data_IF_588197131367
#
_entry.id   IF_588197131367
#
_cell.length_a   1.000
_cell.length_b   1.000
_cell.length_c   1.000
_cell.angle_alpha   90.00
_cell.angle_beta   90.00
_cell.angle_gamma   90.00
#
_symmetry.space_group_name_H-M   'P 1'
#
loop_
_entity.id
_entity.type
_entity.pdbx_description
1 polymer ?
#
# COMPACT_ATOMS: atom_id res chain seq x y z
N UNK A 1 13.55 2.91 -10.04
CA UNK A 1 12.77 1.74 -10.27
C UNK A 1 13.62 1.07 -10.20
N UNK A 2 12.99 0.33 -9.29
CA UNK A 2 12.80 -1.36 -8.90
C UNK A 2 11.95 -2.57 -9.18
N UNK A 3 12.35 -3.63 -9.91
CA UNK A 3 11.52 -4.86 -10.05
C UNK A 3 10.17 -5.13 -10.54
N UNK A 4 10.16 -5.98 -11.04
CA UNK A 4 8.57 -5.69 -11.93
C UNK A 4 8.39 -5.11 -13.42
N UNK A 5 8.91 -5.10 -13.85
CA UNK A 5 8.39 -3.93 -15.14
C UNK A 5 8.18 -4.34 -16.30
N UNK A 6 7.74 -5.94 -16.40
CA UNK A 6 6.79 -6.52 -16.94
C UNK A 6 5.30 -6.62 -16.88
N UNK A 7 5.08 -5.73 -15.61
CA UNK A 7 3.77 -6.04 -14.69
C UNK A 7 3.44 -4.58 -14.54
N UNK A 8 3.82 -4.56 -13.61
CA UNK A 8 3.50 -2.70 -13.07
C UNK A 8 4.33 -1.32 -13.90
N UNK A 9 4.10 -1.18 -14.52
CA UNK A 9 5.01 -0.43 -15.52
C UNK A 9 4.06 0.75 -16.63
N UNK A 10 3.87 1.83 -16.34
CA UNK A 10 2.91 2.95 -16.78
C UNK A 10 3.80 4.34 -16.85
N UNK A 11 3.32 4.96 -17.90
CA UNK A 11 3.81 6.64 -18.24
C UNK A 11 3.01 7.33 -18.69
N UNK A 12 2.84 9.02 -17.68
CA UNK A 12 1.62 9.69 -18.04
C UNK A 12 2.64 11.06 -18.34
N UNK A 13 2.15 11.46 -19.59
CA UNK A 13 3.03 12.60 -19.60
C UNK A 13 1.79 14.46 -19.62
N UNK A 14 1.81 15.15 -19.07
CA UNK A 14 1.50 16.00 -18.49
C UNK A 14 0.58 16.30 -20.31
N UNK A 15 -0.52 16.46 -20.74
CA UNK A 15 -0.92 16.96 -21.94
C UNK A 15 -0.87 18.40 -21.92
N UNK A 16 -0.73 19.19 -21.06
CA UNK A 16 -0.47 21.04 -21.70
C UNK A 16 1.02 21.62 -21.27
N UNK A 17 1.87 20.01 -20.91
CA UNK A 17 3.41 20.34 -20.94
C UNK A 17 3.71 18.92 -20.45
N UNK A 18 4.64 18.54 -21.98
CA UNK A 18 5.43 17.60 -22.55
C UNK A 18 6.75 17.57 -21.52
N UNK A 19 7.00 18.43 -20.95
CA UNK A 19 8.47 18.39 -19.82
C UNK A 19 8.09 17.69 -18.56
N UNK A 20 6.38 17.95 -18.72
CA UNK A 20 6.31 17.24 -17.14
C UNK A 20 5.54 15.78 -17.55
N UNK A 21 5.97 14.58 -16.94
CA UNK A 21 6.26 13.20 -16.97
C UNK A 21 6.08 12.40 -15.78
N UNK A 22 5.21 11.76 -15.27
CA UNK A 22 4.84 10.69 -14.59
C UNK A 22 5.24 9.53 -15.08
N UNK A 23 6.02 8.53 -14.42
CA UNK A 23 6.36 7.22 -14.53
C UNK A 23 6.61 6.50 -13.31
N UNK A 24 5.59 5.07 -13.93
CA UNK A 24 5.35 4.62 -12.54
C UNK A 24 6.20 2.77 -12.90
N UNK A 25 6.53 2.51 -11.95
CA UNK A 25 7.07 0.96 -11.21
C UNK A 25 6.60 0.79 -10.24
N UNK A 26 7.28 0.07 -10.03
CA UNK A 26 7.91 -0.30 -8.29
C UNK A 26 7.81 1.01 -7.17
N UNK A 27 8.05 2.15 -7.96
CA UNK A 27 8.11 3.48 -7.29
C UNK A 27 7.34 4.26 -8.34
N UNK A 28 7.16 5.55 -8.09
CA UNK A 28 6.67 6.72 -8.73
C UNK A 28 7.35 7.94 -9.33
N UNK A 29 7.95 7.73 -10.46
CA UNK A 29 9.22 8.80 -10.67
C UNK A 29 8.18 10.17 -11.21
N UNK A 30 8.67 11.10 -11.30
CA UNK A 30 8.18 12.46 -12.04
C UNK A 30 9.30 13.42 -12.05
N UNK A 31 9.21 13.83 -13.65
CA UNK A 31 10.21 14.92 -14.02
C UNK A 31 9.61 16.30 -14.54
N UNK A 32 9.86 17.42 -14.32
CA UNK A 32 9.90 18.09 -14.75
C UNK A 32 10.86 19.27 -16.26
N UNK A 33 11.59 18.37 -16.95
CA UNK A 33 12.53 18.57 -17.72
C UNK A 33 12.69 17.45 -19.18
N UNK A 34 11.24 17.14 -19.13
CA UNK A 34 12.01 15.90 -20.26
C UNK A 34 11.95 14.81 -20.09
N UNK A 35 12.79 14.38 -18.95
CA UNK A 35 13.28 13.07 -18.72
C UNK A 35 14.44 13.20 -18.36
N UNK A 36 15.17 14.65 -17.96
CA UNK A 36 16.83 14.68 -18.10
C UNK A 36 16.84 14.33 -16.55
N UNK A 37 15.86 14.96 -15.73
CA UNK A 37 16.27 14.28 -14.31
C UNK A 37 14.57 13.57 -13.91
N UNK A 38 14.90 13.31 -12.68
CA UNK A 38 13.51 12.51 -12.06
C UNK A 38 13.70 12.51 -10.46
N UNK A 39 12.75 12.64 -10.02
CA UNK A 39 12.74 12.88 -8.49
C UNK A 39 11.72 11.23 -8.16
N UNK A 40 11.61 10.93 -7.52
CA UNK A 40 11.48 9.70 -6.62
C UNK A 40 10.43 10.08 -5.59
N UNK A 41 8.75 10.12 -5.64
CA UNK A 41 7.90 10.06 -4.64
C UNK A 41 7.69 8.91 -3.74
N UNK A 42 8.17 7.99 -3.69
CA UNK A 42 7.86 6.98 -2.89
C UNK A 42 9.88 7.10 -1.75
N UNK A 43 9.72 6.90 -0.65
CA UNK A 43 10.93 7.20 0.14
C UNK A 43 10.99 5.12 0.72
N UNK A 44 12.00 4.81 0.00
CA UNK A 44 11.57 2.89 -0.37
C UNK A 44 12.54 2.79 1.10
N UNK A 45 12.85 3.61 1.91
CA UNK A 45 13.59 2.75 3.14
C UNK A 45 13.06 1.82 4.36
N UNK A 46 11.80 2.37 4.22
CA UNK A 46 10.54 1.91 4.82
C UNK A 46 9.12 1.49 4.87
N UNK A 47 9.17 0.29 3.88
CA UNK A 47 7.65 -0.16 3.71
C UNK A 47 6.54 0.10 4.66
N UNK A 48 6.93 0.90 5.63
CA UNK A 48 5.94 0.67 6.79
C UNK A 48 5.53 1.94 6.64
N UNK A 49 6.11 3.12 5.82
CA UNK A 49 6.28 4.31 5.92
C UNK A 49 6.94 4.95 4.48
N UNK A 50 5.71 5.37 3.63
CA UNK A 50 6.02 6.48 2.72
C UNK A 50 5.54 7.90 3.31
N UNK A 51 6.31 8.83 3.19
CA UNK A 51 5.96 9.97 3.49
C UNK A 51 5.07 10.82 2.97
N UNK A 52 4.47 10.20 1.43
CA UNK A 52 3.53 10.38 0.47
C UNK A 52 2.41 9.84 0.48
N UNK A 53 2.42 8.71 1.12
CA UNK A 53 1.36 8.15 1.38
C UNK A 53 1.10 7.45 -0.01
N UNK A 54 1.18 6.82 -0.84
CA UNK A 54 1.00 6.45 -2.17
C UNK A 54 1.92 4.93 -1.85
N UNK A 55 1.08 3.92 -2.53
CA UNK A 55 1.30 2.64 -2.46
C UNK A 55 2.58 2.42 -3.51
N UNK A 56 3.54 1.53 -3.12
CA UNK A 56 4.13 1.15 -4.33
C UNK A 56 3.51 0.48 -5.76
N UNK A 57 4.10 0.14 -6.60
CA UNK A 57 3.72 -0.39 -7.82
C UNK A 57 2.24 -0.08 -9.05
N UNK A 58 2.85 0.72 -9.29
CA UNK A 58 1.94 1.80 -9.93
C UNK A 58 1.53 0.79 -11.55
N UNK A 59 0.36 0.88 -12.04
CA UNK A 59 -0.43 0.67 -12.76
C UNK A 59 -1.11 1.57 -14.25
N UNK A 60 -1.22 2.35 -13.52
CA UNK A 60 -1.61 3.49 -14.40
C UNK A 60 -1.36 5.02 -14.05
N UNK A 61 -1.62 6.08 -14.55
CA UNK A 61 -1.39 6.89 -15.07
C UNK A 61 -2.74 8.03 -15.76
N UNK A 62 -3.42 8.69 -15.29
CA UNK A 62 -4.24 9.57 -15.98
C UNK A 62 -4.50 11.09 -15.18
N UNK A 63 -4.26 12.01 -16.53
CA UNK A 63 -3.88 13.67 -16.03
C UNK A 63 -5.78 13.52 -16.98
N UNK A 64 -5.86 15.61 -16.49
CA UNK A 64 -7.19 15.70 -16.94
C UNK A 64 -6.65 16.99 -17.65
N UNK A 65 -7.54 17.02 -18.31
CA UNK A 65 -7.12 17.92 -19.64
C UNK A 65 -6.39 19.41 -19.43
N UNK A 66 -6.62 20.01 -18.19
CA UNK A 66 -6.05 20.77 -18.26
C UNK A 66 -4.53 20.77 -17.68
N UNK A 67 -3.64 19.52 -17.75
CA UNK A 67 -2.55 19.22 -16.94
C UNK A 67 -2.37 19.44 -15.60
N UNK A 68 -3.41 19.97 -14.49
CA UNK A 68 -3.37 20.16 -13.10
C UNK A 68 -3.33 19.34 -12.64
N UNK A 69 -4.22 17.84 -13.00
CA UNK A 69 -4.80 17.19 -11.76
C UNK A 69 -4.36 16.24 -12.37
N UNK A 70 -3.78 14.58 -12.06
CA UNK A 70 -3.16 13.65 -12.10
C UNK A 70 -3.84 12.72 -10.89
N UNK A 71 -3.99 11.41 -11.32
CA UNK A 71 -4.45 10.06 -10.63
C UNK A 71 -3.57 8.98 -10.86
N UNK A 72 -3.21 8.55 -9.95
CA UNK A 72 -2.30 7.37 -10.45
C UNK A 72 -2.87 6.23 -9.23
N UNK A 73 -3.12 4.34 -10.23
CA UNK A 73 -3.82 3.73 -9.78
C UNK A 73 -2.29 2.57 -9.42
N UNK A 74 -2.58 1.79 -8.53
CA UNK A 74 -1.27 1.08 -8.04
C UNK A 74 -2.42 0.49 -6.83
N UNK A 75 -1.46 -0.73 -6.22
CA UNK A 75 -1.99 -2.35 -5.95
C UNK A 75 -3.02 -1.69 -4.41
N UNK A 76 -2.73 -0.27 -4.26
CA UNK A 76 -3.19 0.09 -2.65
C UNK A 76 -4.36 0.94 -3.22
N UNK A 77 -4.88 0.94 -4.27
CA UNK A 77 -5.80 1.38 -4.97
C UNK A 77 -5.16 2.82 -5.83
N UNK A 78 -5.97 4.27 -5.09
CA UNK A 78 -5.45 5.59 -5.98
C UNK A 78 -4.94 6.72 -5.26
N UNK A 79 -3.85 7.35 -6.06
CA UNK A 79 -3.51 8.33 -5.19
C UNK A 79 -3.42 9.72 -5.79
N UNK A 80 -4.21 10.59 -6.03
CA UNK A 80 -4.23 12.10 -6.58
C UNK A 80 -3.48 12.95 -6.22
N UNK A 81 -3.12 13.93 -7.08
CA UNK A 81 -2.51 15.48 -6.67
C UNK A 81 -3.33 16.17 -7.83
N UNK A 82 -3.49 17.64 -7.36
CA UNK A 82 -4.50 18.35 -7.86
C UNK A 82 -2.53 19.76 -8.19
N UNK A 83 -1.46 19.70 -8.31
CA UNK A 83 -0.34 20.23 -8.47
C UNK A 83 -0.11 20.22 -9.52
N UNK A 84 0.27 18.87 -10.29
CA UNK A 84 0.83 18.04 -11.55
C UNK A 84 1.89 17.21 -11.13
N UNK A 85 1.88 16.71 -10.04
CA UNK A 85 2.28 15.65 -9.06
C UNK A 85 3.42 15.90 -7.89
N UNK A 86 3.22 16.70 -7.81
CA UNK A 86 4.35 17.47 -6.55
C UNK A 86 3.97 17.03 -5.25
N UNK A 87 2.76 17.07 -5.02
CA UNK A 87 1.78 16.60 -3.45
C UNK A 87 0.73 15.70 -3.78
N UNK A 88 0.60 14.67 -3.31
CA UNK A 88 -0.19 13.42 -3.44
C UNK A 88 -1.19 13.49 -2.04
N UNK A 89 -2.09 12.63 -2.30
CA UNK A 89 -3.09 12.34 -1.36
C UNK A 89 -4.23 11.34 -1.38
N UNK A 90 -4.16 10.07 -0.77
CA UNK A 90 -4.97 9.63 -0.98
C UNK A 90 -6.67 9.32 -0.24
N UNK A 91 -6.80 10.39 0.43
CA UNK A 91 -8.67 11.04 1.14
C UNK A 91 -9.35 10.23 -0.31
N UNK A 92 -9.04 10.46 -1.26
CA UNK A 92 -9.77 10.23 -2.30
C UNK A 92 -9.77 8.08 -2.44
N UNK A 93 -9.30 7.67 -2.14
CA UNK A 93 -9.20 6.43 -2.31
C UNK A 93 -10.39 5.38 -1.33
N UNK A 94 -11.87 5.70 -1.57
CA UNK A 94 -12.96 4.98 -1.22
C UNK A 94 -13.27 3.71 -1.52
N UNK A 95 -12.55 3.29 -2.55
CA UNK A 95 -12.87 1.76 -3.18
C UNK A 95 -12.91 0.59 -2.15
N UNK A 96 -13.53 -0.16 -1.99
CA UNK A 96 -13.56 -1.58 -1.61
C UNK A 96 -12.45 -2.26 -2.03
N UNK A 97 -11.43 -2.45 -2.74
CA UNK A 97 -10.75 -3.04 -3.62
C UNK A 97 -9.14 -4.06 -3.32
N UNK A 98 -9.17 -3.57 -1.67
CA UNK A 98 -8.02 -4.84 -0.95
C UNK A 98 -8.86 -6.34 -1.10
N UNK A 99 -7.74 -7.29 -1.88
CA UNK A 99 -7.96 -8.62 -2.04
C UNK A 99 -7.47 -9.09 -0.59
N UNK A 100 -8.39 -9.33 0.30
CA UNK A 100 -8.15 -10.02 1.58
C UNK A 100 -8.12 -11.73 1.18
N UNK A 101 -6.90 -12.13 1.22
CA UNK A 101 -6.51 -13.87 0.92
C UNK A 101 -7.17 -14.48 2.47
N UNK A 102 -6.71 -14.44 3.51
CA UNK A 102 -7.53 -15.15 4.75
C UNK A 102 -7.80 -13.92 5.78
N UNK A 103 -9.38 -14.29 6.56
CA UNK A 103 -9.80 -13.19 7.66
C UNK A 103 -9.76 -14.21 8.47
N UNK A 104 -9.82 -13.83 9.84
CA UNK A 104 -10.39 -14.46 11.36
C UNK A 104 -11.37 -13.27 11.55
N UNK A 105 -12.17 -13.98 13.21
CA UNK A 105 -13.26 -12.88 13.52
C UNK A 105 -12.93 -13.94 14.72
N UNK A 106 -13.25 -12.59 16.06
CA UNK A 106 -12.67 -13.04 17.35
C UNK A 106 -13.61 -12.32 18.43
N UNK A 107 -13.44 -12.44 19.73
CA UNK A 107 -13.82 -11.41 21.02
C UNK A 107 -15.26 -11.31 20.66
N UNK A 108 -15.97 -12.23 20.41
CA UNK A 108 -17.31 -12.00 19.89
C UNK A 108 -17.82 -11.15 19.11
N UNK A 109 -17.02 -11.11 18.14
CA UNK A 109 -17.26 -10.12 16.47
C UNK A 109 -16.66 -8.68 16.98
N UNK A 110 -16.04 -8.66 18.00
CA UNK A 110 -15.40 -7.50 18.03
C UNK A 110 -13.89 -7.51 17.23
N UNK A 111 -13.57 -8.31 17.30
CA UNK A 111 -12.41 -8.44 16.12
C UNK A 111 -11.96 -8.88 15.11
N UNK A 112 -11.65 -8.44 14.02
CA UNK A 112 -11.86 -8.58 12.42
C UNK A 112 -9.88 -8.31 12.10
N UNK A 113 -9.60 -9.84 11.42
CA UNK A 113 -8.06 -9.55 11.19
C UNK A 113 -8.44 -9.90 9.75
N UNK A 114 -7.73 -9.47 9.19
CA UNK A 114 -7.15 -9.87 7.75
C UNK A 114 -5.85 -9.79 6.97
N UNK A 115 -5.39 -10.79 6.24
CA UNK A 115 -3.89 -10.80 5.56
C UNK A 115 -4.44 -10.34 3.92
N UNK A 116 -3.84 -9.24 3.53
CA UNK A 116 -3.77 -9.08 2.25
C UNK A 116 -3.19 -8.95 1.12
N UNK A 117 -2.89 -9.41 0.11
CA UNK A 117 -1.80 -8.98 -1.21
C UNK A 117 -1.57 -7.28 -1.41
N UNK A 118 -0.20 -7.51 -1.32
CA UNK A 118 0.33 -5.92 -1.24
C UNK A 118 0.25 -5.02 -0.47
N UNK A 119 -1.03 -5.32 0.44
CA UNK A 119 -1.71 -4.11 1.70
C UNK A 119 -1.70 -4.83 2.92
N UNK A 120 -0.49 -5.91 2.93
CA UNK A 120 -0.30 -6.51 4.41
C UNK A 120 -1.51 -7.10 5.68
N UNK A 121 -1.29 -6.65 6.83
CA UNK A 121 -2.01 -6.98 7.50
C UNK A 121 -3.02 -6.07 8.28
N UNK A 122 -3.90 -5.75 8.40
CA UNK A 122 -5.39 -5.04 8.79
C UNK A 122 -6.15 -5.67 9.30
N UNK A 123 -6.66 -4.57 10.35
CA UNK A 123 -7.92 -5.22 10.97
C UNK A 123 -8.86 -3.72 12.31
N UNK A 124 -9.09 -4.83 12.92
CA UNK A 124 -9.74 -3.90 13.99
C UNK A 124 -10.17 -4.55 15.47
N UNK A 125 -10.06 -4.20 16.89
CA UNK A 125 -10.84 -4.63 17.51
C UNK A 125 -11.96 -4.45 18.35
N UNK A 126 -12.18 -3.42 18.09
CA UNK A 126 -14.01 -2.62 18.36
C UNK A 126 -15.05 -2.67 17.39
N UNK A 127 -15.35 -3.73 16.78
CA UNK A 127 -16.36 -3.98 16.21
C UNK A 127 -16.11 -3.41 14.68
N UNK A 128 -15.11 -2.77 14.20
CA UNK A 128 -14.71 -2.00 12.80
C UNK A 128 -14.79 -0.37 13.20
N UNK A 129 -14.82 0.05 14.23
CA UNK A 129 -15.07 1.55 14.41
C UNK A 129 -14.13 2.48 13.96
N UNK A 130 -12.77 1.71 14.38
CA UNK A 130 -11.58 1.90 13.75
C UNK A 130 -10.79 0.81 13.51
N UNK A 131 -10.43 1.00 12.01
CA UNK A 131 -9.43 -0.18 11.24
C UNK A 131 -7.64 0.63 11.33
N UNK A 132 -7.18 -0.52 11.30
CA UNK A 132 -5.32 0.04 11.48
C UNK A 132 -4.84 -0.86 10.80
N UNK A 133 -3.72 -0.29 9.98
CA UNK A 133 -2.80 -0.77 9.21
C UNK A 133 -1.54 -1.62 10.21
N UNK A 134 -1.49 -2.91 10.27
CA UNK A 134 -0.19 -3.58 11.30
C UNK A 134 1.14 -4.00 10.85
N UNK A 135 1.60 -4.13 9.68
CA UNK A 135 2.05 -5.01 8.70
C UNK A 135 2.38 -4.54 7.73
N UNK A 136 3.17 -4.43 6.50
CA UNK A 136 3.04 -4.02 5.43
C UNK A 136 3.63 -5.52 4.73
N UNK A 137 3.55 -5.47 3.16
CA UNK A 137 4.10 -6.58 2.31
C UNK A 137 2.99 -7.06 1.74
N UNK A 138 3.14 -8.69 2.23
CA UNK A 138 2.34 -9.72 1.63
C UNK A 138 1.27 -10.30 3.00
N UNK A 139 0.27 -9.98 3.31
CA UNK A 139 -0.20 -10.67 4.59
C UNK A 139 -1.27 -12.17 4.47
N UNK A 140 -0.53 -12.88 4.64
CA UNK A 140 -1.09 -14.35 4.77
C UNK A 140 -1.95 -14.72 5.68
N UNK A 141 -1.96 -16.00 6.18
CA UNK A 141 -2.59 -16.48 6.84
C UNK A 141 -3.18 -15.37 8.41
N UNK A 142 -4.34 -15.97 8.82
CA UNK A 142 -4.66 -15.19 10.33
C UNK A 142 -4.98 -16.23 10.58
N UNK A 143 -4.91 -16.11 12.54
CA UNK A 143 -5.59 -16.68 13.42
C UNK A 143 -5.69 -15.72 14.71
N UNK A 144 -7.03 -15.34 15.65
CA UNK A 144 -7.08 -15.44 16.54
C UNK A 144 -7.25 -16.08 17.95
N UNK A 145 -7.20 -15.92 18.92
CA UNK A 145 -6.70 -16.77 19.79
C UNK A 145 -8.33 -17.07 20.15
N UNK A 146 -8.86 -17.61 20.51
CA UNK A 146 -10.62 -18.37 21.09
C UNK A 146 -10.68 -17.69 22.01
N UNK A 147 -9.77 -18.15 23.21
CA UNK A 147 -9.45 -17.80 24.59
C UNK A 147 -9.13 -15.94 24.97
N UNK A 148 -8.25 -15.85 23.87
CA UNK A 148 -7.78 -14.28 24.31
C UNK A 148 -7.47 -14.07 22.69
N UNK A 149 -8.48 -12.73 22.34
CA UNK A 149 -8.65 -11.89 21.29
C UNK A 149 -7.64 -11.24 20.94
N UNK A 150 -7.15 -10.61 22.17
CA UNK A 150 -5.73 -9.65 21.76
C UNK A 150 -4.64 -10.12 21.23
N UNK A 151 -4.53 -11.85 21.23
CA UNK A 151 -3.64 -12.46 20.87
C UNK A 151 -3.70 -13.03 18.57
N UNK A 152 -3.06 -13.04 18.04
CA UNK A 152 -2.92 -13.03 17.10
C UNK A 152 -1.91 -13.57 16.51
N UNK A 153 -1.88 -14.84 16.06
CA UNK A 153 -0.92 -14.97 14.84
C UNK A 153 -1.09 -15.09 13.26
N UNK A 154 -0.21 -14.28 12.84
CA UNK A 154 -0.17 -14.13 11.26
C UNK A 154 0.83 -14.77 10.81
N UNK A 155 1.13 -14.94 9.21
CA UNK A 155 2.07 -14.98 8.65
C UNK A 155 2.14 -14.24 7.04
N UNK A 156 3.72 -13.26 7.29
CA UNK A 156 3.41 -11.91 6.36
C UNK A 156 4.83 -11.70 5.88
N UNK A 157 5.41 -11.29 4.90
CA UNK A 157 6.37 -11.13 4.35
C UNK A 157 5.96 -10.94 3.00
N UNK A 158 7.35 -10.75 1.91
CA UNK A 158 6.93 -10.71 0.44
C UNK A 158 7.87 -12.03 -0.36
N UNK A 159 7.69 -12.12 -1.16
CA UNK A 159 8.46 -13.12 -1.91
C UNK A 159 10.02 -12.72 -2.11
N UNK A 160 10.41 -14.12 -1.19
CA UNK A 160 12.26 -14.17 -1.18
C UNK A 160 12.70 -13.29 -0.32
N UNK A 161 13.84 -12.67 -0.54
CA UNK A 161 14.76 -12.10 0.25
C UNK A 161 14.67 -12.12 2.24
N UNK A 162 15.03 -10.95 2.18
CA UNK A 162 15.41 -11.16 3.76
C UNK A 162 14.21 -10.71 4.39
N UNK A 163 12.85 -10.29 3.85
CA UNK A 163 11.61 -10.14 4.29
C UNK A 163 10.93 -11.10 3.89
N UNK A 164 11.08 -12.43 3.30
CA UNK A 164 10.36 -13.92 3.15
C UNK A 164 8.97 -13.88 3.94
N UNK A 165 8.17 -14.74 3.56
CA UNK A 165 7.35 -15.10 4.88
C UNK A 165 7.97 -15.67 5.83
N UNK A 166 7.11 -15.02 7.27
CA UNK A 166 7.42 -15.38 8.65
C UNK A 166 6.07 -15.42 9.19
N UNK A 167 6.22 -16.24 10.22
CA UNK A 167 5.37 -16.25 11.15
C UNK A 167 5.54 -15.52 12.09
N UNK A 168 4.23 -14.26 12.76
CA UNK A 168 4.61 -13.17 14.00
C UNK A 168 3.39 -13.82 14.92
N UNK A 169 3.54 -13.31 15.94
CA UNK A 169 2.21 -13.34 17.04
C UNK A 169 2.60 -11.82 17.78
N UNK A 170 0.68 -11.39 17.93
CA UNK A 170 0.75 -10.10 18.86
C UNK A 170 0.06 -10.91 19.78
N UNK A 171 0.37 -10.30 20.96
CA UNK A 171 -0.36 -10.62 22.05
C UNK A 171 -1.22 -9.04 22.94
N UNK A 172 -1.33 -8.18 21.45
CA UNK A 172 -1.77 -6.84 22.37
C UNK A 172 -2.48 -6.28 21.36
N UNK A 173 -3.48 -7.06 20.67
CA UNK A 173 -4.46 -7.18 19.83
C UNK A 173 -3.89 -5.93 18.33
N UNK A 174 -3.10 -6.43 17.46
CA UNK A 174 -2.02 -6.10 16.69
C UNK A 174 -1.14 -4.60 17.14
N UNK A 175 -1.21 -4.32 18.26
CA UNK A 175 0.34 -3.19 18.18
C UNK A 175 1.45 -3.56 17.99
N UNK A 176 1.53 -4.44 18.41
CA UNK A 176 3.20 -5.35 17.86
C UNK A 176 3.47 -6.57 17.56
N UNK A 177 4.18 -6.86 16.96
CA UNK A 177 4.38 -8.44 16.43
C UNK A 177 5.76 -8.94 16.89
N UNK A 178 6.12 -10.37 16.99
CA UNK A 178 7.41 -10.93 17.43
C UNK A 178 7.11 -12.22 16.59
N UNK A 179 8.69 -12.88 15.86
CA UNK A 179 8.82 -14.01 15.24
C UNK A 179 8.39 -15.03 16.32
N UNK A 180 8.24 -15.98 15.68
CA UNK A 180 7.47 -17.56 16.65
C UNK A 180 8.08 -18.60 15.62
#
# INVERSE_FOLDING_TARGET
MWGQGWYNNTIGVCPTNSNIVIAGGGTLLRTSNGGTTWNDYLNNTDPLYDPYNIHADQHSVTWNAAGTSVWVGNDGGMSYSNNAGLNWSTTGNLMPITQYVNIDVGGKGSHFYGGSQDNGISGTSNGGSTWFFFLGGDGGGIAIDPTDPSKIAVTNGVYDGSWAFRRLLSTNNGVSFSFI
#
